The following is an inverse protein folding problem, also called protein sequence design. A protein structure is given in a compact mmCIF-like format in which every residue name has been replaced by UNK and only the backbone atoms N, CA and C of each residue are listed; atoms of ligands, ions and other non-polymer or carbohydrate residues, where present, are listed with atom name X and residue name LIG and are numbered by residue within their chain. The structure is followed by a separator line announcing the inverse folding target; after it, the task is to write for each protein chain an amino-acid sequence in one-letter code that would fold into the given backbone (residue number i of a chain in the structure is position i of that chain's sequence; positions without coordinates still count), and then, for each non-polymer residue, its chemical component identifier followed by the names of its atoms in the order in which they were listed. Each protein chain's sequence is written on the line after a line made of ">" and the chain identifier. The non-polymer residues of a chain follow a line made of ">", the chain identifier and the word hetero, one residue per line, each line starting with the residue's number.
data_IF_247280974988
#
_entry.id   IF_247280974988
#
_cell.length_a   1.000
_cell.length_b   1.000
_cell.length_c   1.000
_cell.angle_alpha   90.00
_cell.angle_beta   90.00
_cell.angle_gamma   90.00
#
_symmetry.space_group_name_H-M   'P 1'
#
loop_
_entity.id
_entity.type
_entity.pdbx_description
1 polymer ?
#
# COMPACT_ATOMS: atom_id res chain seq x y z
N UNK A 1 -15.77 -8.59 25.51
CA UNK A 1 -15.29 -8.91 23.77
C UNK A 1 -13.99 -8.82 23.60
N UNK A 2 -13.48 -10.30 23.86
CA UNK A 2 -11.85 -10.70 23.05
C UNK A 2 -11.95 -10.36 21.86
N UNK A 3 -10.50 -9.22 21.85
CA UNK A 3 -10.12 -8.74 20.52
C UNK A 3 -9.30 -10.09 20.15
N UNK A 4 -10.47 -10.30 19.02
CA UNK A 4 -9.63 -11.20 18.21
C UNK A 4 -8.01 -11.23 17.67
N UNK A 5 -7.04 -11.83 17.42
CA UNK A 5 -5.86 -11.56 16.88
C UNK A 5 -5.69 -10.80 15.15
N UNK A 6 -6.76 -10.93 14.69
CA UNK A 6 -6.98 -10.49 13.54
C UNK A 6 -8.10 -9.12 13.41
N UNK A 7 -7.14 -8.50 12.50
CA UNK A 7 -8.20 -6.85 12.49
C UNK A 7 -8.51 -7.44 10.81
N UNK A 8 -9.77 -6.49 10.31
CA UNK A 8 -9.74 -6.15 8.97
C UNK A 8 -10.69 -4.68 8.93
N UNK A 9 -9.99 -4.40 7.47
CA UNK A 9 -10.23 -3.09 7.43
C UNK A 9 -10.99 -2.93 5.15
N UNK A 10 -11.83 -2.39 5.30
CA UNK A 10 -12.69 -1.97 4.03
C UNK A 10 -11.61 -1.51 3.29
N UNK A 11 -11.57 -1.62 2.08
CA UNK A 11 -10.27 -1.40 1.45
C UNK A 11 -10.44 -1.02 -0.30
N UNK A 12 -9.98 -0.19 -1.19
CA UNK A 12 -11.18 -0.41 -2.43
C UNK A 12 -9.86 -1.65 -3.85
N UNK A 13 -10.16 -2.69 -4.17
CA UNK A 13 -9.62 -3.48 -4.77
C UNK A 13 -9.63 -3.17 -6.43
N UNK A 14 -9.70 -3.97 -7.22
CA UNK A 14 -9.88 -4.38 -8.81
C UNK A 14 -11.26 -3.50 -9.09
N UNK A 15 -11.28 -2.56 -10.32
CA UNK A 15 -12.50 -2.29 -10.73
C UNK A 15 -13.24 -1.40 -9.46
N UNK A 16 -12.77 -0.71 -8.53
CA UNK A 16 -13.33 -0.24 -7.70
C UNK A 16 -14.12 -0.61 -6.71
N UNK A 17 -13.96 -1.79 -6.78
CA UNK A 17 -14.46 -2.93 -5.59
C UNK A 17 -14.02 -3.16 -4.82
N UNK A 18 -14.87 -2.76 -3.27
CA UNK A 18 -14.35 -2.75 -1.95
C UNK A 18 -14.31 -4.16 -1.70
N UNK A 19 -13.39 -4.46 -0.59
CA UNK A 19 -13.05 -5.92 -0.45
C UNK A 19 -12.55 -5.43 0.88
N UNK A 20 -12.58 -6.72 2.24
CA UNK A 20 -11.88 -6.72 3.19
C UNK A 20 -10.25 -7.55 3.43
N UNK A 21 -9.01 -6.65 3.78
CA UNK A 21 -7.95 -7.12 3.78
C UNK A 21 -7.85 -7.77 5.17
N UNK A 22 -6.82 -8.79 5.51
CA UNK A 22 -6.88 -9.20 6.85
C UNK A 22 -5.28 -8.56 7.44
N UNK A 23 -5.33 -8.23 8.55
CA UNK A 23 -3.89 -8.22 9.18
C UNK A 23 -4.11 -9.02 10.76
N UNK A 24 -3.08 -8.52 11.34
CA UNK A 24 -2.55 -8.59 12.73
C UNK A 24 -3.15 -7.63 13.25
N UNK A 25 -3.71 -7.69 14.14
CA UNK A 25 -4.01 -6.71 15.65
C UNK A 25 -2.66 -6.51 16.17
N UNK A 26 -2.05 -5.40 15.71
CA UNK A 26 -0.72 -4.52 16.89
C UNK A 26 -0.99 -3.43 17.34
N UNK A 27 -2.60 -3.10 17.95
CA UNK A 27 -2.92 -1.97 18.53
C UNK A 27 -3.48 -2.40 19.58
N UNK A 28 -3.67 -2.45 21.10
CA UNK A 28 -4.84 -2.63 21.83
C UNK A 28 -6.17 -1.64 21.33
N UNK A 29 -7.13 -2.32 21.40
CA UNK A 29 -8.92 -1.86 21.26
C UNK A 29 -9.21 -0.96 21.52
N UNK A 30 -8.83 -0.32 22.73
CA UNK A 30 -9.14 0.54 23.54
C UNK A 30 -8.10 1.66 23.95
N UNK A 31 -7.04 1.45 23.95
CA UNK A 31 -6.06 2.41 23.90
C UNK A 31 -5.43 3.10 22.98
N UNK A 32 -5.51 2.35 21.63
CA UNK A 32 -4.63 2.75 20.61
C UNK A 32 -3.18 2.75 20.59
N UNK A 33 -2.47 2.41 21.54
CA UNK A 33 -1.66 1.90 22.03
C UNK A 33 -0.41 0.46 21.67
N UNK A 34 0.64 0.89 21.28
CA UNK A 34 1.29 -0.78 20.00
C UNK A 34 1.88 -0.81 21.54
N UNK A 35 2.02 -2.79 21.75
CA UNK A 35 2.50 -3.32 22.63
C UNK A 35 4.32 -3.13 21.86
N UNK A 36 5.33 -3.36 22.26
CA UNK A 36 6.40 -3.43 21.88
C UNK A 36 6.52 -4.64 20.66
N UNK A 37 6.10 -5.94 21.11
CA UNK A 37 5.57 -6.70 19.93
C UNK A 37 4.86 -6.42 18.60
N UNK A 38 3.24 -5.39 18.64
CA UNK A 38 3.42 -4.95 17.68
C UNK A 38 4.22 -3.95 17.10
N UNK A 39 4.89 -3.11 17.40
CA UNK A 39 5.88 -2.54 16.82
C UNK A 39 6.85 -3.19 16.13
N UNK A 40 7.03 -4.12 16.94
CA UNK A 40 8.35 -4.79 16.01
C UNK A 40 7.50 -5.33 14.79
N UNK A 41 6.21 -5.94 14.98
CA UNK A 41 5.19 -7.02 13.35
C UNK A 41 5.25 -5.82 12.74
N UNK A 42 5.21 -4.42 13.22
CA UNK A 42 4.36 -3.47 12.15
C UNK A 42 5.83 -3.09 11.24
N UNK A 43 6.82 -2.71 11.95
CA UNK A 43 8.23 -2.45 11.42
C UNK A 43 8.85 -3.06 10.52
N UNK A 44 8.26 -4.77 10.91
CA UNK A 44 8.79 -5.29 9.90
C UNK A 44 7.93 -5.87 8.59
N UNK A 45 6.64 -5.42 8.67
CA UNK A 45 5.35 -5.37 8.27
C UNK A 45 4.93 -7.04 8.60
N UNK A 46 4.96 -8.06 9.01
CA UNK A 46 4.23 -9.02 9.48
C UNK A 46 3.19 -9.13 9.83
N UNK A 47 2.91 -7.72 10.58
CA UNK A 47 1.04 -7.61 10.26
C UNK A 47 0.16 -7.41 9.27
N UNK A 48 0.78 -7.64 8.43
CA UNK A 48 0.23 -7.73 6.75
C UNK A 48 0.31 -9.10 6.15
N UNK A 49 1.06 -9.96 7.09
CA UNK A 49 1.53 -11.32 6.57
C UNK A 49 0.22 -11.96 6.13
N UNK A 50 -1.51 -12.05 7.15
CA UNK A 50 -2.72 -12.24 6.79
C UNK A 50 -3.27 -12.01 5.34
N UNK A 51 -2.75 -10.50 4.38
CA UNK A 51 -2.74 -10.52 3.61
C UNK A 51 -2.84 -11.79 2.17
N UNK A 52 -2.13 -12.37 2.54
CA UNK A 52 -1.83 -13.76 1.59
C UNK A 52 -2.82 -14.58 1.61
N UNK A 53 -3.87 -14.15 2.39
CA UNK A 53 -5.23 -14.94 2.36
C UNK A 53 -5.80 -14.32 1.00
N UNK A 54 -5.88 -12.62 1.42
CA UNK A 54 -6.14 -12.04 -0.25
C UNK A 54 -5.96 -12.21 -1.64
N UNK A 55 -4.63 -12.89 -1.48
CA UNK A 55 -4.11 -12.84 -3.00
C UNK A 55 -4.78 -14.23 -3.11
N UNK A 56 -4.53 -15.53 -2.16
CA UNK A 56 -5.31 -16.88 -2.26
C UNK A 56 -6.70 -16.60 -2.70
N UNK A 57 -7.89 -15.70 -2.04
CA UNK A 57 -9.01 -14.88 -2.52
C UNK A 57 -8.96 -14.67 -4.29
N UNK A 58 -7.99 -14.40 -4.63
CA UNK A 58 -7.44 -13.29 -5.95
C UNK A 58 -8.07 -11.83 -6.31
N UNK A 59 -8.10 -11.65 -4.80
CA UNK A 59 -8.19 -10.37 -4.53
C UNK A 59 -7.32 -9.03 -4.41
N UNK A 60 -6.23 -9.51 -4.26
CA UNK A 60 -4.99 -8.95 -4.38
C UNK A 60 -3.49 -9.98 -4.93
N UNK A 61 -2.74 -9.02 -5.54
CA UNK A 61 -1.27 -9.85 -5.60
C UNK A 61 -0.69 -9.18 -4.60
N UNK A 62 1.02 -10.01 -5.14
CA UNK A 62 2.32 -9.82 -4.44
C UNK A 62 2.80 -8.20 -4.85
N UNK A 63 2.34 -7.60 -6.03
CA UNK A 63 3.00 -6.33 -6.56
C UNK A 63 2.14 -5.70 -7.51
N UNK A 64 1.54 -4.66 -7.09
CA UNK A 64 0.60 -3.70 -7.33
C UNK A 64 -0.08 -2.84 -6.71
N UNK A 65 -0.59 -1.31 -6.95
CA UNK A 65 -1.10 -0.63 -6.33
C UNK A 65 -1.62 -0.71 -5.23
N UNK A 66 -1.14 -0.25 -3.83
CA UNK A 66 -1.38 -0.68 -2.12
C UNK A 66 -2.91 0.06 -2.10
N UNK A 67 -3.95 -0.82 -1.88
CA UNK A 67 -5.18 -0.94 -1.50
C UNK A 67 -5.15 0.62 -0.90
N UNK A 68 -5.81 1.42 -1.11
CA UNK A 68 -6.55 2.58 -0.38
C UNK A 68 -8.15 1.91 0.18
N UNK A 69 -7.89 3.23 0.99
CA UNK A 69 -9.16 3.31 2.15
C UNK A 69 -10.55 3.69 1.46
N UNK A 70 -11.56 3.50 1.26
CA UNK A 70 -12.82 4.36 0.37
C UNK A 70 -12.45 5.96 0.51
N UNK A 71 -13.04 6.57 -0.64
CA UNK A 71 -12.66 8.08 -0.75
C UNK A 71 -11.48 8.96 -1.88
N UNK A 72 -10.43 7.52 -1.82
CA UNK A 72 -9.75 8.06 -2.42
C UNK A 72 -9.09 7.00 -4.39
N UNK A 73 -9.08 6.00 -4.16
CA UNK A 73 -8.71 5.52 -5.40
C UNK A 73 -9.93 4.96 -6.27
N UNK A 74 -11.50 5.02 -5.71
CA UNK A 74 -12.98 4.59 -6.19
C UNK A 74 -12.95 5.87 -6.89
N UNK A 75 -12.47 7.31 -6.45
CA UNK A 75 -12.67 8.59 -6.99
C UNK A 75 -12.08 9.02 -8.34
N UNK A 76 -11.13 7.99 -8.24
CA UNK A 76 -10.23 8.29 -9.37
C UNK A 76 -10.93 8.41 -10.86
N UNK A 77 -11.22 9.55 -11.49
CA UNK A 77 -12.09 9.62 -12.71
C UNK A 77 -10.84 9.96 -14.03
N UNK A 78 -11.48 9.55 -15.16
CA UNK A 78 -10.66 10.10 -16.76
C UNK A 78 -9.83 9.00 -16.49
N UNK A 79 -8.43 9.46 -17.01
CA UNK A 79 -6.79 8.62 -17.25
C UNK A 79 -6.82 7.68 -16.29
N UNK A 80 -6.78 8.08 -15.05
CA UNK A 80 -6.29 7.89 -13.91
C UNK A 80 -7.03 6.24 -13.37
N UNK A 81 -8.17 6.49 -13.74
CA UNK A 81 -8.79 4.99 -13.49
C UNK A 81 -8.26 3.83 -13.80
N UNK A 82 -7.14 4.17 -15.14
CA UNK A 82 -6.47 3.21 -15.26
C UNK A 82 -5.73 1.88 -13.95
N UNK A 83 -5.47 2.47 -12.93
CA UNK A 83 -4.71 2.01 -11.88
C UNK A 83 -5.67 0.79 -11.23
N UNK A 84 -7.08 1.37 -11.30
CA UNK A 84 -7.99 0.19 -10.89
C UNK A 84 -8.14 -0.58 -11.80
N UNK A 85 -7.33 -0.81 -12.84
CA UNK A 85 -7.75 -2.17 -14.00
C UNK A 85 -6.59 -2.70 -13.01
N UNK A 86 -6.02 -2.74 -12.03
CA UNK A 86 -4.79 -3.45 -11.61
C UNK A 86 -5.58 -4.36 -10.29
N UNK A 87 -5.35 -5.23 -10.07
CA UNK A 87 -5.21 -6.40 -8.40
C UNK A 87 -4.37 -5.09 -7.61
N UNK A 88 -5.03 -5.18 -6.47
CA UNK A 88 -3.89 -4.42 -5.62
C UNK A 88 -2.89 -5.04 -5.07
N UNK A 89 -2.14 -4.70 -4.78
CA UNK A 89 -0.72 -5.83 -4.40
C UNK A 89 -0.43 -5.06 -2.71
N UNK A 90 0.58 -6.22 -2.35
CA UNK A 90 1.50 -6.30 -0.74
C UNK A 90 2.47 -5.14 -0.96
N UNK A 91 3.24 -5.00 -2.22
CA UNK A 91 4.03 -3.89 -2.40
C UNK A 91 3.89 -3.63 -3.96
N UNK A 92 4.45 -2.59 -3.81
CA UNK A 92 4.39 -1.54 -5.67
C UNK A 92 5.28 -0.93 -5.26
N UNK A 93 5.36 0.26 -6.80
CA UNK A 93 6.35 0.85 -7.29
C UNK A 93 6.12 2.17 -6.33
N UNK A 94 4.45 2.71 -5.79
CA UNK A 94 4.29 3.86 -4.88
C UNK A 94 4.86 3.67 -3.43
N UNK A 95 4.93 2.13 -2.94
CA UNK A 95 5.27 1.92 -1.76
C UNK A 95 6.62 1.45 -1.44
N UNK A 96 7.34 1.93 -2.78
CA UNK A 96 8.85 1.82 -2.82
C UNK A 96 9.08 3.20 -2.09
N UNK A 97 8.54 4.30 -2.94
CA UNK A 97 9.66 5.58 -3.11
C UNK A 97 8.56 6.14 -1.33
N UNK A 98 7.18 5.63 -1.07
CA UNK A 98 6.83 6.41 0.23
C UNK A 98 6.93 5.02 1.29
N UNK A 99 8.21 4.27 1.22
CA UNK A 99 7.98 3.18 2.38
C UNK A 99 8.05 3.96 3.89
N UNK A 100 8.80 4.75 4.34
CA UNK A 100 8.79 5.93 5.54
C UNK A 100 7.49 6.83 5.61
N UNK A 101 6.07 6.62 4.36
CA UNK A 101 5.09 7.55 4.91
C UNK A 101 4.50 8.21 6.57
N UNK A 102 4.56 7.23 7.09
CA UNK A 102 4.02 7.55 8.54
C UNK A 102 5.21 8.29 9.07
N UNK A 103 6.59 8.17 8.96
CA UNK A 103 7.52 9.92 9.39
C UNK A 103 7.53 10.77 8.51
N UNK A 104 7.12 10.63 7.54
CA UNK A 104 7.06 11.99 6.66
C UNK A 104 5.76 12.71 7.04
N UNK A 105 5.12 12.10 7.13
CA UNK A 105 3.28 12.54 7.44
C UNK A 105 3.62 13.50 9.12
N UNK A 106 4.14 12.57 9.85
CA UNK A 106 4.78 13.15 11.04
C UNK A 106 5.16 14.16 11.92
N UNK A 107 6.05 14.53 10.53
CA UNK A 107 6.89 15.92 10.50
C UNK A 107 5.66 17.22 9.95
N UNK A 108 4.84 16.99 9.44
CA UNK A 108 3.69 17.98 8.42
C UNK A 108 2.79 18.63 9.68
N UNK A 109 3.03 20.05 9.79
CA UNK A 109 1.96 20.78 10.84
C UNK A 109 0.68 20.00 10.47
N UNK A 110 0.14 20.05 9.08
CA UNK A 110 -1.01 19.46 8.20
C UNK A 110 -1.08 18.12 7.67
N UNK A 111 -0.85 16.93 8.23
CA UNK A 111 -0.55 15.24 7.60
C UNK A 111 -1.47 15.27 6.81
N UNK A 112 -2.79 15.36 6.66
CA UNK A 112 -4.04 14.86 6.10
C UNK A 112 -4.19 15.97 4.42
N UNK A 113 -3.97 16.74 5.04
CA UNK A 113 -3.61 18.05 3.94
C UNK A 113 -2.47 17.59 3.52
N UNK A 114 -1.42 17.52 3.41
CA UNK A 114 0.40 16.58 2.78
C UNK A 114 0.00 15.74 1.97
N UNK A 115 -0.72 15.06 2.72
CA UNK A 115 -1.04 13.50 2.03
C UNK A 115 -1.91 14.02 0.95
N UNK A 116 -2.92 14.51 0.89
CA UNK A 116 -4.19 14.68 -0.19
C UNK A 116 -3.51 15.50 -1.56
N UNK A 117 -2.64 16.14 -1.02
CA UNK A 117 -2.24 17.41 -1.84
C UNK A 117 -0.68 17.07 -2.62
N UNK A 118 0.14 16.62 -1.64
CA UNK A 118 1.15 16.04 -2.28
C UNK A 118 1.64 14.12 -2.45
N UNK A 119 1.41 13.55 -1.24
CA UNK A 119 1.73 11.91 -1.52
C UNK A 119 0.39 11.59 -2.18
N UNK A 120 -0.59 11.71 -2.48
CA UNK A 120 -1.39 10.81 -2.98
C UNK A 120 -1.51 11.30 -4.46
N UNK A 121 -1.37 12.21 -5.29
CA UNK A 121 -1.02 12.67 -6.31
C UNK A 121 -0.12 11.47 -6.89
N UNK A 122 1.18 11.80 -6.21
CA UNK A 122 2.55 11.38 -6.60
C UNK A 122 1.72 10.04 -6.91
N UNK A 123 1.22 9.31 -5.84
CA UNK A 123 1.25 7.46 -6.04
C UNK A 123 -0.14 7.72 -6.83
N UNK A 124 -0.99 8.61 -7.48
CA UNK A 124 -1.50 8.15 -8.57
C UNK A 124 -1.04 8.13 -9.71
N UNK A 125 -0.18 9.01 -9.90
CA UNK A 125 1.18 9.02 -11.06
C UNK A 125 2.24 8.07 -10.93
N UNK A 126 2.64 7.28 -10.04
CA UNK A 126 3.50 6.41 -10.27
C UNK A 126 2.62 5.16 -10.73
N UNK A 127 1.62 4.65 -9.82
CA UNK A 127 0.42 3.84 -10.20
C UNK A 127 -0.15 4.02 -11.54
N UNK A 128 -0.17 5.04 -12.25
CA UNK A 128 -0.56 5.07 -13.43
C UNK A 128 0.51 4.34 -14.09
N UNK A 129 1.68 5.19 -14.14
CA UNK A 129 3.06 4.51 -14.97
C UNK A 129 3.14 3.39 -15.24
N UNK A 130 3.12 2.71 -14.00
CA UNK A 130 2.84 1.36 -13.53
C UNK A 130 1.98 0.49 -14.27
N UNK A 131 1.17 0.88 -14.22
CA UNK A 131 -0.14 0.47 -15.21
C UNK A 131 -0.25 0.34 -16.33
N UNK A 132 0.56 1.10 -17.13
CA UNK A 132 0.87 1.66 -18.14
C UNK A 132 2.40 0.61 -18.97
N UNK A 133 2.99 0.45 -17.99
CA UNK A 133 4.40 -0.20 -18.55
C UNK A 133 4.70 -1.66 -17.69
N UNK A 134 3.76 -1.75 -17.01
CA UNK A 134 4.02 -3.16 -15.89
C UNK A 134 4.57 -4.29 -17.22
N UNK A 135 5.97 -4.73 -16.35
CA UNK A 135 6.43 -6.29 -16.89
C UNK A 135 6.55 -7.41 -15.90
N UNK A 136 6.45 -8.38 -15.77
CA UNK A 136 7.25 -9.58 -15.17
C UNK A 136 8.78 -9.53 -14.08
N UNK A 137 9.60 -8.87 -15.39
CA UNK A 137 11.07 -8.18 -14.71
C UNK A 137 10.71 -7.35 -13.56
N UNK A 138 10.05 -5.94 -14.20
CA UNK A 138 9.76 -5.01 -13.11
C UNK A 138 9.23 -5.43 -11.84
N UNK A 139 7.99 -6.52 -12.04
CA UNK A 139 7.31 -6.75 -10.63
C UNK A 139 8.44 -7.27 -9.66
N UNK A 140 9.36 -8.52 -10.16
CA UNK A 140 10.56 -9.31 -9.27
C UNK A 140 11.63 -8.33 -8.69
N UNK A 141 11.90 -6.89 -9.92
CA UNK A 141 12.55 -5.87 -9.43
C UNK A 141 11.86 -5.25 -7.78
N UNK A 142 11.01 -4.77 -8.09
CA UNK A 142 10.04 -4.85 -7.11
C UNK A 142 10.05 -5.37 -5.55
N UNK A 143 9.81 -6.49 -5.98
CA UNK A 143 9.95 -7.12 -5.00
C UNK A 143 11.49 -7.58 -4.21
N UNK A 144 12.17 -7.59 -5.01
CA UNK A 144 13.54 -7.92 -4.84
C UNK A 144 13.99 -6.27 -3.69
N UNK A 145 13.74 -5.28 -3.72
CA UNK A 145 13.90 -4.15 -3.46
C UNK A 145 12.64 -3.69 -2.15
N UNK A 146 11.71 -4.38 -2.12
CA UNK A 146 11.02 -4.68 -0.86
C UNK A 146 11.64 -5.31 0.08
N UNK A 147 12.17 -6.90 -0.16
CA UNK A 147 12.65 -7.34 1.02
C UNK A 147 14.33 -7.14 1.12
N UNK A 148 15.21 -6.57 0.33
CA UNK A 148 16.34 -6.04 0.66
C UNK A 148 16.32 -4.39 0.28
N UNK A 149 16.26 -3.49 1.44
CA UNK A 149 16.39 -2.17 1.54
C UNK A 149 17.40 -1.63 1.08
N UNK A 150 17.63 -1.65 -0.08
CA UNK A 150 18.81 -1.08 -0.61
C UNK A 150 18.08 0.50 -1.14
N UNK A 151 18.74 1.34 -1.20
CA UNK A 151 18.10 2.35 -1.56
C UNK A 151 17.90 2.47 -3.32
N UNK A 152 16.62 2.78 -3.25
CA UNK A 152 15.65 2.98 -4.83
C UNK A 152 15.25 4.00 -5.17
N UNK A 153 16.16 4.34 -6.65
CA UNK A 153 15.26 5.84 -6.87
C UNK A 153 14.17 5.49 -7.60
N UNK A 154 12.67 5.37 -7.29
CA UNK A 154 11.37 5.17 -8.44
C UNK A 154 11.65 6.45 -9.32
N UNK A 155 12.45 7.56 -9.45
CA UNK A 155 11.96 8.51 -10.53
C UNK A 155 13.25 7.83 -11.56
N UNK A 156 14.05 7.71 -10.82
CA UNK A 156 14.91 6.92 -11.87
C UNK A 156 15.14 6.30 -12.61
N UNK A 157 14.53 5.32 -11.94
CA UNK A 157 13.73 4.37 -12.47
C UNK A 157 12.42 3.84 -13.72
N UNK A 158 11.68 4.70 -13.44
CA UNK A 158 10.59 5.28 -14.35
C UNK A 158 11.12 6.07 -15.63
N UNK A 159 12.16 6.82 -15.44
CA UNK A 159 12.53 7.38 -16.56
C UNK A 159 13.62 6.69 -17.38
N UNK A 160 14.14 5.51 -17.12
CA UNK A 160 15.24 4.41 -17.46
C UNK A 160 13.94 3.75 -18.60
N UNK A 161 12.82 3.72 -18.88
CA UNK A 161 11.79 2.75 -19.52
C UNK A 161 11.04 3.97 -20.28
#
# INVERSE_FOLDING_TARGET
>A
TQSNGFFTQERIGQHGKSFLIYKLRTLHSKTNKSSFWGRMLRKTKLDEFPQLLNILKGQMTFVGPRPDVPGYADELVGADRIVLNLKPGITGLASLKYRNEEQILSQQTHPQHYNDEVIWPDKVRINKWYAQKRTSSMDLQILFYTFFPVSFDVEAFMGKR
#
